data_IF_002158263492
#
_entry.id   IF_002158263492
#
_cell.length_a   1.000
_cell.length_b   1.000
_cell.length_c   1.000
_cell.angle_alpha   90.00
_cell.angle_beta   90.00
_cell.angle_gamma   90.00
#
_symmetry.space_group_name_H-M   'P 1'
#
loop_
_entity.id
_entity.type
_entity.pdbx_description
1 polymer ?
#
# COMPACT_ATOMS: atom_id res chain seq x y z
N UNK A 1 35.09 -38.06 -14.69
CA UNK A 1 33.74 -37.27 -15.96
C UNK A 1 32.32 -37.77 -16.15
N UNK A 2 32.67 -39.14 -16.54
CA UNK A 2 30.82 -39.78 -16.96
C UNK A 2 30.16 -39.65 -15.91
N UNK A 3 30.53 -40.34 -14.69
CA UNK A 3 29.82 -40.11 -13.70
C UNK A 3 29.01 -39.28 -13.00
N UNK A 4 29.84 -37.98 -13.71
CA UNK A 4 29.53 -36.62 -12.57
C UNK A 4 28.09 -36.04 -14.24
N UNK A 5 28.19 -36.72 -15.12
CA UNK A 5 27.77 -36.41 -16.70
C UNK A 5 26.30 -36.79 -16.42
N UNK A 6 26.22 -38.08 -15.95
CA UNK A 6 24.85 -39.13 -16.09
C UNK A 6 24.18 -38.41 -14.56
N UNK A 7 24.71 -37.94 -13.35
CA UNK A 7 24.06 -36.97 -12.04
C UNK A 7 23.92 -35.85 -12.61
N UNK A 8 24.14 -35.11 -13.44
CA UNK A 8 23.67 -34.12 -13.76
C UNK A 8 22.33 -33.92 -14.87
N UNK A 9 22.87 -34.96 -15.88
CA UNK A 9 21.37 -35.30 -16.81
C UNK A 9 20.23 -35.36 -15.94
N UNK A 10 19.96 -36.17 -14.88
CA UNK A 10 19.05 -36.96 -14.36
C UNK A 10 18.02 -35.65 -13.14
N UNK A 11 19.17 -34.43 -12.94
CA UNK A 11 18.76 -33.89 -12.16
C UNK A 11 17.99 -32.42 -13.11
N UNK A 12 18.51 -32.47 -14.42
CA UNK A 12 18.01 -31.50 -15.27
C UNK A 12 16.33 -32.11 -15.47
N UNK A 13 16.29 -33.40 -16.13
CA UNK A 13 15.12 -34.47 -16.34
C UNK A 13 14.26 -33.71 -15.40
N UNK A 14 14.78 -34.42 -13.88
CA UNK A 14 13.77 -33.94 -12.64
C UNK A 14 13.34 -32.49 -13.06
N UNK A 15 14.42 -31.82 -12.82
CA UNK A 15 13.80 -30.34 -12.48
C UNK A 15 12.72 -29.88 -14.33
N UNK A 16 12.78 -30.41 -14.99
CA UNK A 16 12.38 -30.06 -16.32
C UNK A 16 10.77 -30.56 -15.73
N UNK A 17 10.75 -31.89 -15.42
CA UNK A 17 9.72 -32.26 -14.90
C UNK A 17 8.76 -31.67 -13.45
N UNK A 18 9.62 -31.69 -13.08
CA UNK A 18 8.89 -30.80 -11.77
C UNK A 18 8.22 -29.05 -12.17
N UNK A 19 9.05 -28.23 -13.23
CA UNK A 19 8.86 -26.75 -13.08
C UNK A 19 8.48 -26.71 -14.81
N UNK A 20 8.30 -27.81 -15.94
CA UNK A 20 7.75 -27.40 -16.93
C UNK A 20 7.00 -28.65 -17.22
N UNK A 21 5.79 -29.08 -16.30
CA UNK A 21 4.93 -30.29 -16.51
C UNK A 21 3.59 -29.79 -16.99
N UNK A 22 3.46 -30.04 -18.31
CA UNK A 22 2.45 -29.22 -19.36
C UNK A 22 1.53 -29.54 -18.85
N UNK A 23 1.07 -30.78 -18.18
CA UNK A 23 -0.34 -31.20 -17.91
C UNK A 23 -0.63 -30.45 -16.26
N UNK A 24 0.53 -30.41 -15.43
CA UNK A 24 0.30 -29.45 -14.39
C UNK A 24 -0.14 -28.19 -14.20
N UNK A 25 0.81 -27.72 -15.58
CA UNK A 25 0.91 -26.10 -16.04
C UNK A 25 -0.79 -25.94 -16.48
N UNK A 26 -1.15 -26.75 -17.56
CA UNK A 26 -2.54 -26.36 -17.60
C UNK A 26 -3.49 -26.83 -17.08
N UNK A 27 -3.76 -27.68 -15.66
CA UNK A 27 -4.75 -28.29 -14.43
C UNK A 27 -4.62 -27.04 -13.36
N UNK A 28 -3.50 -26.21 -13.28
CA UNK A 28 -3.33 -25.58 -12.27
C UNK A 28 -3.57 -23.74 -12.75
N UNK A 29 -3.24 -23.65 -14.21
CA UNK A 29 -3.83 -22.39 -14.93
C UNK A 29 -5.17 -21.83 -14.63
N UNK A 30 -6.06 -22.47 -14.68
CA UNK A 30 -7.53 -21.68 -13.77
C UNK A 30 -7.44 -21.13 -12.52
N UNK A 31 -6.67 -21.78 -11.65
CA UNK A 31 -6.48 -21.66 -10.24
C UNK A 31 -6.02 -20.25 -10.10
N UNK A 32 -4.83 -20.55 -11.06
CA UNK A 32 -3.49 -19.15 -10.84
C UNK A 32 -4.50 -18.01 -11.60
N UNK A 33 -5.44 -17.94 -12.28
CA UNK A 33 -5.96 -16.99 -12.91
C UNK A 33 -6.95 -16.40 -11.34
N UNK A 34 -7.54 -17.03 -11.10
CA UNK A 34 -8.65 -16.36 -9.92
C UNK A 34 -7.74 -16.06 -9.17
N UNK A 35 -6.53 -16.82 -8.60
CA UNK A 35 -5.68 -16.33 -7.26
C UNK A 35 -5.11 -14.60 -8.06
N UNK A 36 -4.74 -14.90 -9.42
CA UNK A 36 -4.45 -13.39 -9.85
C UNK A 36 -5.59 -12.30 -9.49
N UNK A 37 -6.62 -12.53 -10.17
CA UNK A 37 -7.80 -11.93 -10.30
C UNK A 37 -8.89 -11.39 -8.33
N UNK A 38 -8.59 -12.29 -7.64
CA UNK A 38 -8.28 -11.72 -6.25
C UNK A 38 -7.10 -11.16 -5.45
N UNK A 39 -6.00 -11.79 -6.14
CA UNK A 39 -4.68 -10.17 -5.81
C UNK A 39 -4.79 -8.83 -5.98
N UNK A 40 -5.05 -8.76 -7.77
CA UNK A 40 -5.58 -7.11 -8.22
C UNK A 40 -6.96 -6.99 -7.64
N UNK A 41 -7.88 -7.89 -7.29
CA UNK A 41 -9.22 -6.72 -6.48
C UNK A 41 -8.84 -6.39 -5.65
N UNK A 42 -8.06 -6.87 -3.99
CA UNK A 42 -7.44 -6.34 -2.93
C UNK A 42 -6.70 -5.37 -3.13
N UNK A 43 -5.40 -6.09 -4.24
CA UNK A 43 -4.87 -4.47 -4.26
C UNK A 43 -5.65 -3.10 -4.43
N UNK A 44 -6.24 -3.30 -5.37
CA UNK A 44 -7.37 -1.85 -6.18
C UNK A 44 -7.78 -1.73 -5.43
N UNK A 45 -8.69 -2.05 -4.45
CA UNK A 45 -9.49 -1.61 -3.10
C UNK A 45 -8.76 -1.08 -2.29
N UNK A 46 -7.68 -2.24 -1.64
CA UNK A 46 -6.97 -1.35 -0.57
C UNK A 46 -6.29 0.53 -1.15
N UNK A 47 -4.93 0.03 -2.38
CA UNK A 47 -4.80 1.25 -2.82
C UNK A 47 -5.56 2.30 -3.16
N UNK A 48 -6.55 2.55 -3.56
CA UNK A 48 -7.84 3.29 -4.05
C UNK A 48 -8.51 3.77 -3.04
N UNK A 49 -8.61 2.83 -1.75
CA UNK A 49 -9.28 3.65 -0.39
C UNK A 49 -8.06 4.69 0.84
N UNK A 50 -7.05 3.88 0.45
CA UNK A 50 -5.78 4.26 0.86
C UNK A 50 -5.43 5.91 0.12
N UNK A 51 -4.88 5.60 -1.65
CA UNK A 51 -5.18 7.09 -1.97
C UNK A 51 -5.83 8.35 -1.82
N UNK A 52 -6.93 8.18 -2.00
CA UNK A 52 -8.25 9.20 -1.41
C UNK A 52 -8.05 9.67 -0.08
N UNK A 53 -8.05 8.52 1.16
CA UNK A 53 -8.19 8.99 1.96
C UNK A 53 -6.75 9.89 3.02
N UNK A 54 -6.10 9.51 2.11
CA UNK A 54 -4.59 9.32 3.08
C UNK A 54 -4.36 11.06 3.01
N UNK A 55 -4.41 11.91 1.54
CA UNK A 55 -4.63 13.32 1.51
C UNK A 55 -5.48 14.18 2.68
N UNK A 56 -6.60 13.45 2.93
CA UNK A 56 -7.62 14.16 3.56
C UNK A 56 -7.08 14.41 4.72
N UNK A 57 -6.39 13.34 5.51
CA UNK A 57 -5.69 13.07 6.63
C UNK A 57 -4.59 14.27 6.94
N UNK A 58 -3.75 13.87 5.85
CA UNK A 58 -2.54 14.39 6.28
C UNK A 58 -2.93 16.56 5.85
N UNK A 59 -4.03 16.64 4.91
CA UNK A 59 -4.56 18.00 4.75
C UNK A 59 -5.26 18.51 6.54
N UNK A 60 -6.14 17.43 7.21
CA UNK A 60 -6.25 17.69 8.27
C UNK A 60 -4.98 18.19 9.32
N UNK A 61 -4.57 17.02 9.11
CA UNK A 61 -3.03 17.84 10.24
C UNK A 61 -2.20 18.98 10.39
N UNK A 62 -2.62 19.51 8.90
CA UNK A 62 -2.01 20.93 9.08
C UNK A 62 -2.92 21.91 9.80
N UNK A 63 -4.16 21.75 10.49
CA UNK A 63 -4.89 22.50 10.85
C UNK A 63 -4.35 22.68 12.61
N UNK A 64 -3.19 21.66 12.83
CA UNK A 64 -2.30 22.12 13.76
C UNK A 64 -3.38 21.68 15.38
N UNK A 65 -4.52 21.41 14.99
CA UNK A 65 -5.06 20.53 16.04
C UNK A 65 -3.97 19.57 17.43
N UNK A 66 -3.75 20.07 18.53
CA UNK A 66 -2.64 18.76 19.03
C UNK A 66 -3.28 17.61 19.27
N UNK A 67 -4.55 17.24 19.40
CA UNK A 67 -5.67 16.26 19.60
C UNK A 67 -5.58 14.97 18.39
N UNK A 68 -6.12 16.09 17.62
CA UNK A 68 -6.07 14.95 16.35
C UNK A 68 -4.75 14.82 15.84
N UNK A 69 -3.76 15.42 16.04
CA UNK A 69 -2.35 14.97 15.66
C UNK A 69 -1.51 14.05 16.22
N UNK A 70 -2.41 14.18 17.47
CA UNK A 70 -1.86 12.83 18.71
C UNK A 70 -2.37 11.77 18.25
N UNK A 71 -3.57 11.87 17.88
CA UNK A 71 -4.47 10.65 17.68
C UNK A 71 -3.46 9.78 15.72
N UNK A 72 -3.55 10.62 14.73
CA UNK A 72 -2.92 10.33 13.39
C UNK A 72 -1.52 9.91 13.94
N UNK A 73 -0.89 10.35 14.86
CA UNK A 73 0.53 9.94 14.75
C UNK A 73 0.51 8.52 15.53
N UNK A 74 -0.45 8.38 16.23
CA UNK A 74 -0.40 7.15 17.32
C UNK A 74 -1.22 5.90 15.89
N UNK A 75 -2.05 6.50 15.48
CA UNK A 75 -2.16 5.33 14.27
C UNK A 75 -1.62 5.27 13.30
N UNK A 76 -0.02 6.02 13.13
CA UNK A 76 0.65 6.03 11.85
C UNK A 76 1.65 5.24 12.06
N UNK A 77 2.18 5.28 13.79
CA UNK A 77 3.47 4.68 14.37
C UNK A 77 3.24 3.40 14.37
N UNK A 78 1.52 2.71 14.72
CA UNK A 78 1.42 1.48 14.83
C UNK A 78 1.02 0.60 13.75
N UNK A 79 0.29 1.36 12.85
CA UNK A 79 0.32 0.11 11.71
C UNK A 79 1.66 0.49 10.34
N UNK A 80 2.30 1.65 11.00
CA UNK A 80 3.82 1.10 10.22
C UNK A 80 4.81 0.54 10.57
N UNK A 81 4.62 0.11 12.17
CA UNK A 81 5.89 -0.47 12.76
C UNK A 81 5.24 -2.30 12.38
N UNK A 82 3.75 -2.16 12.28
CA UNK A 82 3.33 -3.77 11.93
C UNK A 82 3.74 -4.06 10.39
N UNK A 83 4.12 -5.40 10.42
CA UNK A 83 4.26 -6.39 9.42
C UNK A 83 3.07 -6.34 8.64
N UNK A 84 3.01 -6.12 7.07
CA UNK A 84 1.53 -6.27 6.60
C UNK A 84 0.61 -8.09 6.80
N UNK A 85 2.19 -8.79 6.68
CA UNK A 85 1.15 -10.03 6.78
C UNK A 85 0.54 -10.24 8.49
N UNK A 86 1.52 -9.81 9.29
CA UNK A 86 1.07 -10.09 10.81
C UNK A 86 -0.74 -9.60 11.32
N UNK A 87 -0.58 -7.92 10.13
CA UNK A 87 -1.78 -7.34 10.14
C UNK A 87 -2.92 -7.82 9.98
N UNK A 88 -2.73 -8.24 8.60
CA UNK A 88 -3.61 -9.07 7.63
C UNK A 88 -4.18 -10.31 8.74
N UNK A 89 -3.50 -11.34 9.77
CA UNK A 89 -3.63 -12.58 10.22
C UNK A 89 -4.36 -12.35 11.86
N UNK A 90 -4.02 -10.98 12.14
CA UNK A 90 -4.42 -10.53 13.29
C UNK A 90 -5.90 -10.26 12.73
N UNK A 91 -6.31 -9.37 11.60
CA UNK A 91 -7.58 -8.69 11.77
C UNK A 91 -8.40 -10.04 11.36
N UNK A 92 -7.94 -11.36 10.47
CA UNK A 92 -8.96 -12.10 10.65
C UNK A 92 -8.85 -13.68 11.65
N UNK A 93 -8.00 -13.94 12.38
CA UNK A 93 -8.42 -14.06 13.67
C UNK A 93 -8.78 -13.60 14.78
N UNK A 94 -9.22 -12.11 14.76
CA UNK A 94 -9.02 -11.28 16.06
C UNK A 94 -10.53 -10.65 15.51
N UNK A 95 -11.20 -10.19 14.46
CA UNK A 95 -12.48 -9.57 14.30
C UNK A 95 -13.70 -10.76 14.82
N UNK A 96 -13.40 -12.05 14.50
CA UNK A 96 -14.46 -13.05 15.16
C UNK A 96 -14.64 -13.18 16.44
N UNK A 97 -13.71 -13.05 17.41
CA UNK A 97 -13.94 -12.69 19.05
C UNK A 97 -14.66 -11.47 19.08
N UNK A 98 -14.79 -10.40 18.19
CA UNK A 98 -15.99 -9.38 18.21
C UNK A 98 -16.84 -9.59 17.64
N UNK A 99 -16.89 -10.88 17.52
CA UNK A 99 -18.67 -11.05 16.54
C UNK A 99 -18.36 -10.25 15.15
N UNK A 100 -17.62 -10.22 14.55
CA UNK A 100 -17.61 -9.96 13.20
C UNK A 100 -17.00 -10.97 12.00
N UNK A 101 -17.85 -11.35 11.59
CA UNK A 101 -17.32 -11.97 10.66
C UNK A 101 -16.75 -11.83 9.23
N UNK A 102 -15.38 -11.71 9.03
CA UNK A 102 -14.88 -11.24 8.59
C UNK A 102 -14.24 -12.23 7.46
N UNK A 103 -14.81 -12.10 5.84
CA UNK A 103 -14.28 -13.23 4.97
C UNK A 103 -12.34 -12.58 4.71
N UNK A 104 -11.76 -13.78 4.19
CA UNK A 104 -10.24 -13.43 3.64
C UNK A 104 -10.20 -12.44 2.97
N UNK A 105 -10.90 -12.19 1.91
CA UNK A 105 -10.95 -11.07 1.19
C UNK A 105 -10.75 -9.79 1.95
N UNK A 106 -12.06 -9.53 2.95
CA UNK A 106 -12.34 -8.13 3.61
C UNK A 106 -11.05 -8.04 4.46
N UNK A 107 -10.76 -9.42 5.02
CA UNK A 107 -9.01 -8.89 6.30
C UNK A 107 -8.35 -8.41 5.44
N UNK A 108 -7.90 -9.35 4.42
CA UNK A 108 -6.91 -8.93 3.37
C UNK A 108 -6.97 -6.95 2.80
N UNK A 109 -7.85 -7.17 2.40
CA UNK A 109 -8.75 -5.36 2.02
C UNK A 109 -7.99 -4.93 3.62
N UNK A 110 -8.81 -4.78 4.45
CA UNK A 110 -8.69 -4.41 5.64
C UNK A 110 -6.90 -3.73 6.23
N UNK A 111 -6.14 -4.90 5.85
CA UNK A 111 -5.07 -5.18 7.09
C UNK A 111 -4.03 -4.50 5.72
N UNK A 112 -4.61 -4.28 4.31
CA UNK A 112 -3.49 -4.05 3.10
C UNK A 112 -3.46 -2.82 3.79
N UNK A 113 -5.21 -2.09 3.26
CA UNK A 113 -5.64 -0.48 3.26
C UNK A 113 -4.89 0.32 4.49
N UNK A 114 -5.12 -0.53 5.83
CA UNK A 114 -4.36 0.21 7.48
C UNK A 114 -2.79 0.31 7.16
N UNK A 115 -2.44 -0.24 6.87
CA UNK A 115 -0.96 -0.24 6.24
C UNK A 115 -0.88 1.14 5.34
N UNK A 116 -1.19 0.89 4.20
CA UNK A 116 -0.84 1.71 3.19
C UNK A 116 -1.37 2.74 3.30
N UNK A 117 -2.43 3.01 4.14
CA UNK A 117 -2.91 4.16 4.95
C UNK A 117 -2.15 5.23 5.41
N UNK A 118 -1.38 4.54 6.59
CA UNK A 118 -0.28 5.00 7.36
C UNK A 118 0.91 5.44 6.96
N UNK A 119 1.59 4.73 5.57
CA UNK A 119 2.70 4.90 5.03
C UNK A 119 2.20 6.34 3.69
N UNK A 120 0.87 6.68 3.50
CA UNK A 120 0.36 8.04 2.63
C UNK A 120 0.45 8.58 3.22
N UNK A 121 -0.47 8.56 4.25
CA UNK A 121 -0.48 10.10 5.00
C UNK A 121 1.00 10.76 5.64
N UNK A 122 2.21 10.11 5.33
CA UNK A 122 3.27 10.09 5.29
C UNK A 122 3.78 10.85 4.95
N UNK A 123 3.75 10.05 3.47
CA UNK A 123 4.39 10.72 2.25
C UNK A 123 3.46 12.10 1.44
N UNK A 124 2.22 12.08 1.81
CA UNK A 124 1.42 13.53 1.93
C UNK A 124 1.61 14.68 2.83
N UNK A 125 1.67 14.22 4.04
CA UNK A 125 2.46 15.38 4.79
C UNK A 125 3.75 15.95 4.51
N UNK A 126 4.75 15.09 4.35
CA UNK A 126 6.25 15.49 3.51
C UNK A 126 6.17 16.34 2.53
N UNK A 127 5.29 15.51 1.52
CA UNK A 127 5.03 16.61 0.30
C UNK A 127 4.48 17.87 0.33
N UNK A 128 3.39 18.23 1.60
CA UNK A 128 3.11 19.50 2.15
C UNK A 128 3.99 20.13 2.63
N UNK A 129 5.08 19.37 3.79
CA UNK A 129 5.82 20.18 4.14
C UNK A 129 6.59 21.10 3.27
N UNK A 130 7.22 20.02 2.23
CA UNK A 130 8.10 20.34 1.42
C UNK A 130 7.88 21.44 0.79
N UNK A 131 6.81 22.35 0.71
CA UNK A 131 6.05 23.41 0.01
C UNK A 131 7.16 24.71 0.84
N UNK A 132 7.80 25.33 -0.07
CA UNK A 132 8.79 26.47 0.25
C UNK A 132 7.48 27.64 0.97
N UNK A 133 8.04 28.20 2.32
CA UNK A 133 6.95 29.24 2.82
C UNK A 133 7.27 30.56 1.89
N UNK A 134 8.06 30.66 0.59
CA UNK A 134 7.95 31.68 -0.13
C UNK A 134 6.60 31.54 -1.24
N UNK A 135 6.43 30.65 -1.30
CA UNK A 135 5.15 30.14 -2.23
C UNK A 135 3.83 30.67 -1.50
N UNK A 136 4.01 30.09 -0.14
CA UNK A 136 2.56 30.60 0.33
C UNK A 136 2.48 31.77 0.75
N UNK A 137 3.48 32.50 1.19
CA UNK A 137 3.75 34.04 1.39
C UNK A 137 3.09 35.14 0.08
N UNK A 138 3.66 34.23 -0.98
CA UNK A 138 3.19 34.99 -2.05
C UNK A 138 1.71 34.80 -2.37
N UNK A 139 1.17 33.74 -2.49
CA UNK A 139 0.16 33.37 -2.11
C UNK A 139 -0.88 34.10 -1.81
N UNK A 140 -0.63 34.15 -0.15
CA UNK A 140 -1.32 35.14 0.32
C UNK A 140 -1.45 36.65 0.15
N UNK A 141 -0.13 36.94 -0.47
CA UNK A 141 0.07 38.44 -0.94
C UNK A 141 -0.45 39.05 -1.82
N UNK A 142 -1.12 37.87 -2.70
CA UNK A 142 -2.16 38.04 -3.57
C UNK A 142 -3.66 37.86 -3.16
N UNK A 143 -4.07 37.89 -1.94
CA UNK A 143 -4.84 37.62 -1.01
C UNK A 143 -6.07 36.34 -1.00
N UNK A 144 -5.09 35.25 -1.67
CA UNK A 144 -5.79 33.69 -1.93
C UNK A 144 -5.63 33.75 0.19
N UNK A 145 -7.39 32.86 0.53
CA UNK A 145 -7.17 32.17 1.74
C UNK A 145 -6.71 31.18 2.25
N UNK A 146 -6.67 30.81 3.38
CA UNK A 146 -6.08 29.30 3.80
C UNK A 146 -6.73 27.99 2.47
N UNK A 147 -7.56 28.01 2.22
CA UNK A 147 -8.20 27.20 1.41
C UNK A 147 -7.55 27.17 -0.20
N UNK A 148 -8.18 27.91 -0.75
CA UNK A 148 -7.27 28.90 -1.85
C UNK A 148 -5.58 28.52 -2.24
N UNK A 149 -5.03 28.69 -1.09
CA UNK A 149 -3.55 29.03 -1.25
C UNK A 149 -2.79 26.85 -0.95
N UNK A 150 -4.19 26.34 -0.27
CA UNK A 150 -3.80 24.97 -0.36
C UNK A 150 -4.05 24.26 -1.37
N UNK A 151 -5.74 24.42 -2.19
CA UNK A 151 -5.83 23.41 -3.03
C UNK A 151 -5.33 23.73 -4.37
N UNK A 152 -4.74 25.41 -4.67
CA UNK A 152 -4.06 26.11 -5.93
C UNK A 152 -2.47 26.27 -6.16
N UNK A 153 -1.96 26.36 -4.69
CA UNK A 153 -0.39 26.39 -4.89
C UNK A 153 0.06 25.04 -3.81
N UNK A 154 -0.03 24.74 -2.61
CA UNK A 154 0.43 23.58 -1.86
C UNK A 154 0.27 22.32 -2.65
N UNK A 155 -1.26 21.75 -2.54
CA UNK A 155 -1.31 20.79 -3.39
C UNK A 155 -0.77 20.51 -4.75
N UNK A 156 -0.98 20.98 -5.56
CA UNK A 156 -0.08 20.88 -6.93
C UNK A 156 1.29 20.71 -6.57
N UNK A 157 1.87 21.24 -5.89
CA UNK A 157 3.82 21.22 -5.81
C UNK A 157 3.59 19.82 -4.90
N UNK A 158 2.85 19.92 -3.65
CA UNK A 158 2.67 18.68 -3.01
C UNK A 158 2.86 16.97 -3.79
N UNK A 159 2.18 17.12 -4.61
CA UNK A 159 1.34 15.64 -5.30
C UNK A 159 3.37 15.85 -6.27
N UNK A 160 3.69 16.36 -7.02
CA UNK A 160 4.94 16.21 -7.53
C UNK A 160 5.52 15.64 -6.68
N UNK A 161 6.24 16.22 -5.45
CA UNK A 161 6.96 15.29 -4.24
C UNK A 161 6.54 13.92 -4.11
N UNK A 162 5.65 13.68 -4.22
CA UNK A 162 4.44 12.75 -3.49
C UNK A 162 4.50 11.61 -4.15
N UNK A 163 4.45 11.91 -5.75
CA UNK A 163 4.19 11.05 -6.81
C UNK A 163 5.33 9.87 -6.89
N UNK A 164 7.06 9.93 -6.74
CA UNK A 164 8.18 8.71 -7.07
C UNK A 164 7.90 7.80 -5.25
N UNK A 165 7.65 8.37 -4.31
CA UNK A 165 7.27 7.50 -3.24
C UNK A 165 6.24 6.66 -3.27
N UNK A 166 5.37 7.14 -3.62
CA UNK A 166 4.15 7.07 -3.57
C UNK A 166 3.87 5.51 -4.59
N UNK A 167 4.24 5.47 -6.06
CA UNK A 167 4.57 4.65 -7.11
C UNK A 167 5.30 3.85 -6.32
N UNK A 168 6.36 3.77 -5.66
CA UNK A 168 7.02 2.66 -5.18
C UNK A 168 6.43 2.17 -3.77
N UNK A 169 5.81 2.39 -3.76
CA UNK A 169 4.92 2.14 -2.24
C UNK A 169 3.58 0.98 -2.59
N UNK A 170 3.46 1.68 -3.72
CA UNK A 170 1.85 0.72 -4.36
C UNK A 170 2.51 0.12 -4.95
N UNK A 171 3.82 -0.39 -6.19
CA UNK A 171 4.43 -1.43 -6.37
C UNK A 171 4.76 -2.58 -5.04
N UNK A 172 5.01 -1.81 -3.90
CA UNK A 172 5.42 -2.70 -2.89
C UNK A 172 3.94 -3.42 -2.11
N UNK A 173 2.89 -2.94 -2.33
CA UNK A 173 1.83 -3.31 -1.73
C UNK A 173 1.14 -4.17 -2.93
N UNK A 174 1.37 -4.10 -4.11
CA UNK A 174 1.16 -5.37 -5.09
C UNK A 174 1.81 -6.38 -5.03
N UNK A 175 3.53 -6.59 -4.44
CA UNK A 175 3.99 -7.49 -4.43
C UNK A 175 3.35 -8.37 -3.10
N UNK A 176 3.01 -7.63 -1.91
CA UNK A 176 2.44 -8.05 -0.69
C UNK A 176 1.13 -8.64 -0.86
N UNK A 177 0.55 -8.20 -1.96
CA UNK A 177 -1.32 -9.22 -2.25
C UNK A 177 -0.93 -10.63 -2.79
N UNK A 178 0.29 -11.27 -3.90
CA UNK A 178 0.95 -11.89 -4.43
C UNK A 178 1.79 -12.67 -3.15
#
# INVERSE_FOLDING_TARGET
>A
GLVFYRYSGAQWDMLGMMFFNRELIVETWPILLGGLENTLLIFICSAVLSVTIAPIIAIIRTLNNPIFNCAIDAFVDVFRSLPILVLVIFIYYALPFLEINSTPFAAGVCGLFLSALAFMIEYFRAGIESVSRGHVEAARSLGLGVIQTMRFVILPLAIRVVLPPLTGHLVGLLKATA
#
